data_IF_771669758169
#
_entry.id   IF_771669758169
#
_cell.length_a   1.000
_cell.length_b   1.000
_cell.length_c   1.000
_cell.angle_alpha   90.00
_cell.angle_beta   90.00
_cell.angle_gamma   90.00
#
_symmetry.space_group_name_H-M   'P 1'
#
loop_
_entity.id
_entity.type
_entity.pdbx_description
1 polymer ?
#
# COMPACT_ATOMS: atom_id res chain seq x y z
N UNK A 1 26.65 3.74 -12.83
CA UNK A 1 25.43 4.04 -11.91
C UNK A 1 25.36 5.05 -11.17
N UNK A 2 23.97 6.11 -11.63
CA UNK A 2 23.63 7.04 -10.82
C UNK A 2 23.02 6.72 -8.99
N UNK A 3 23.53 7.14 -8.10
CA UNK A 3 23.73 6.73 -6.90
C UNK A 3 22.44 7.78 -6.58
N UNK A 4 20.97 7.47 -6.32
CA UNK A 4 20.12 7.78 -5.80
C UNK A 4 20.63 8.12 -4.03
N UNK A 5 20.59 9.47 -4.39
CA UNK A 5 21.27 10.26 -2.99
C UNK A 5 19.65 10.56 -2.04
N UNK A 6 18.82 9.90 -2.67
CA UNK A 6 17.46 9.63 -1.77
C UNK A 6 17.22 11.11 -0.75
N UNK A 7 16.28 11.64 -0.67
CA UNK A 7 15.47 12.58 0.07
C UNK A 7 14.80 11.10 1.23
N UNK A 8 15.88 11.06 2.60
CA UNK A 8 15.64 9.82 3.21
C UNK A 8 14.36 10.86 3.96
N UNK A 9 13.07 10.02 3.64
CA UNK A 9 11.66 10.66 4.52
C UNK A 9 10.70 10.31 3.58
N UNK A 10 9.53 11.49 4.31
CA UNK A 10 8.31 11.73 3.27
C UNK A 10 8.00 12.42 2.29
N UNK A 11 7.85 11.77 1.06
CA UNK A 11 8.25 12.80 0.16
C UNK A 11 6.83 13.53 -0.05
N UNK A 12 6.00 13.78 1.02
CA UNK A 12 4.76 14.59 0.55
C UNK A 12 3.46 13.81 -0.44
N UNK A 13 3.51 12.51 -0.33
CA UNK A 13 2.87 11.85 -1.44
C UNK A 13 2.79 10.31 -0.61
N UNK A 14 2.33 9.47 -1.17
CA UNK A 14 1.76 8.30 -0.51
C UNK A 14 1.28 7.63 -2.34
N UNK A 15 1.51 6.42 -2.85
CA UNK A 15 0.95 5.75 -3.40
C UNK A 15 0.15 4.99 -2.81
N UNK A 16 -1.17 4.71 -3.46
CA UNK A 16 -1.92 3.66 -2.46
C UNK A 16 -2.33 2.54 -3.82
N UNK A 17 -2.48 1.11 -3.06
CA UNK A 17 -2.14 -0.21 -3.70
C UNK A 17 -3.05 -0.75 -3.04
N UNK A 18 -4.74 -0.82 -4.02
CA UNK A 18 -5.76 -1.40 -3.52
C UNK A 18 -5.96 -3.04 -3.74
N UNK A 19 -6.31 -3.70 -2.71
CA UNK A 19 -6.31 -5.03 -2.83
C UNK A 19 -7.77 -5.50 -2.53
N UNK A 20 -7.73 -7.21 -3.10
CA UNK A 20 -8.92 -7.46 -2.88
C UNK A 20 -10.05 -7.79 -1.51
N UNK A 21 -8.93 -8.22 -0.32
CA UNK A 21 -9.52 -8.89 0.99
C UNK A 21 -8.41 -8.00 1.92
N UNK A 22 -9.00 -8.28 3.00
CA UNK A 22 -8.08 -7.34 4.24
C UNK A 22 -6.88 -8.82 4.27
N UNK A 23 -7.01 -10.11 4.06
CA UNK A 23 -6.07 -10.72 3.84
C UNK A 23 -4.89 -10.70 2.77
N UNK A 24 -5.17 -10.49 2.10
CA UNK A 24 -4.36 -9.14 0.88
C UNK A 24 -3.60 -8.53 1.11
N UNK A 25 -4.34 -7.64 2.07
CA UNK A 25 -3.03 -6.44 2.68
C UNK A 25 -2.15 -6.97 3.63
N UNK A 26 -2.33 -7.80 4.42
CA UNK A 26 -1.15 -8.16 5.56
C UNK A 26 -0.15 -9.00 4.58
N UNK A 27 -1.02 -9.61 3.34
CA UNK A 27 -0.17 -10.43 2.78
C UNK A 27 0.72 -9.93 2.04
N UNK A 28 0.53 -8.63 1.15
CA UNK A 28 1.51 -7.66 0.97
C UNK A 28 2.29 -6.90 1.69
N UNK A 29 2.37 -6.63 2.79
CA UNK A 29 3.05 -6.24 3.96
C UNK A 29 3.83 -6.72 3.99
N UNK A 30 3.66 -7.82 4.42
CA UNK A 30 4.47 -9.32 4.67
C UNK A 30 6.06 -9.66 3.35
N UNK A 31 5.30 -9.51 1.88
CA UNK A 31 5.62 -9.29 0.74
C UNK A 31 6.52 -8.50 0.66
N UNK A 32 6.45 -6.92 0.65
CA UNK A 32 7.16 -6.08 0.80
C UNK A 32 7.78 -6.03 1.81
N UNK A 33 8.23 -6.46 2.92
CA UNK A 33 9.14 -6.51 4.14
C UNK A 33 10.04 -7.38 3.61
N UNK A 34 9.26 -8.99 3.19
CA UNK A 34 10.33 -9.77 2.86
C UNK A 34 11.01 -8.95 1.79
N UNK A 35 10.74 -8.39 0.46
CA UNK A 35 11.88 -7.77 -0.19
C UNK A 35 12.64 -6.29 0.05
N UNK A 36 12.31 -5.91 1.63
CA UNK A 36 13.42 -5.07 1.99
C UNK A 36 12.93 -4.13 1.95
N UNK A 37 11.58 -3.70 2.03
CA UNK A 37 10.79 -2.61 2.54
C UNK A 37 10.57 -2.63 3.87
N UNK A 38 10.11 -1.78 4.54
CA UNK A 38 9.56 -1.23 6.03
C UNK A 38 8.27 -1.04 6.35
N UNK A 39 7.73 -2.01 6.95
CA UNK A 39 6.57 -1.70 7.69
C UNK A 39 6.39 -0.32 8.82
N UNK A 40 5.61 0.72 8.15
CA UNK A 40 5.18 1.74 8.80
C UNK A 40 4.12 1.33 9.36
N UNK A 41 3.23 0.83 9.07
CA UNK A 41 1.95 0.50 9.86
C UNK A 41 1.31 -0.98 9.39
N UNK A 42 1.24 -1.47 10.66
CA UNK A 42 0.53 -3.10 10.40
C UNK A 42 -0.98 -3.02 9.98
N UNK A 43 -1.05 -3.51 9.11
CA UNK A 43 -2.40 -4.03 8.57
C UNK A 43 -3.57 -3.64 10.16
N UNK A 44 -4.21 -2.77 9.45
CA UNK A 44 -5.67 -2.37 10.91
C UNK A 44 -7.10 -2.28 10.24
N UNK A 45 -7.98 -2.11 10.43
CA UNK A 45 -9.25 -1.54 10.25
C UNK A 45 -9.14 -0.47 10.37
N UNK A 46 -9.77 0.81 10.05
CA UNK A 46 -9.61 2.02 9.04
C UNK A 46 -10.91 2.91 9.03
N UNK A 47 -11.10 4.16 10.02
CA UNK A 47 -12.17 4.86 10.38
C UNK A 47 -13.43 4.58 9.40
N UNK A 48 -13.26 4.63 7.80
CA UNK A 48 -14.15 4.72 6.91
C UNK A 48 -14.63 3.25 6.45
N UNK A 49 -14.08 2.37 7.09
CA UNK A 49 -14.76 0.92 7.07
C UNK A 49 -14.03 0.00 6.30
N UNK A 50 -12.64 0.14 5.55
CA UNK A 50 -12.03 -0.44 5.38
C UNK A 50 -10.85 -1.51 5.78
N UNK A 51 -9.87 -1.72 5.53
CA UNK A 51 -8.75 -2.55 6.47
C UNK A 51 -7.23 -1.94 5.61
N UNK A 52 -6.10 -1.16 6.11
CA UNK A 52 -5.04 -0.85 5.78
C UNK A 52 -4.22 -1.11 6.63
N UNK A 53 -2.47 -0.90 6.07
CA UNK A 53 -1.65 -0.58 6.35
C UNK A 53 -0.57 0.59 5.53
N UNK A 54 0.81 0.26 5.93
CA UNK A 54 2.33 1.35 5.36
C UNK A 54 2.71 1.07 4.94
N UNK A 55 4.13 0.81 4.46
CA UNK A 55 5.31 0.43 4.14
C UNK A 55 5.96 1.48 3.49
N UNK A 56 7.30 1.74 3.52
CA UNK A 56 8.42 1.92 2.75
C UNK A 56 8.68 1.32 1.58
N UNK A 57 9.27 1.31 0.27
CA UNK A 57 10.42 0.45 -0.10
C UNK A 57 11.55 0.77 0.13
N UNK A 58 12.87 0.12 -0.69
CA UNK A 58 13.69 0.38 -0.70
C UNK A 58 14.41 1.79 -0.32
N UNK A 59 14.01 2.86 -1.49
CA UNK A 59 14.17 4.07 -1.72
C UNK A 59 13.33 5.23 -1.07
N UNK A 60 13.09 4.86 0.16
CA UNK A 60 11.91 5.29 0.98
C UNK A 60 10.64 6.19 0.63
N UNK A 61 9.72 5.52 -0.86
CA UNK A 61 8.84 6.10 -1.17
C UNK A 61 7.55 5.19 -0.28
N UNK A 62 6.64 6.29 0.47
CA UNK A 62 5.33 5.51 1.56
C UNK A 62 4.51 4.90 0.24
N UNK A 63 4.14 3.31 0.76
CA UNK A 63 2.88 3.11 0.36
C UNK A 63 1.55 2.91 1.25
N UNK A 64 1.17 2.84 0.79
CA UNK A 64 -0.44 2.40 1.03
C UNK A 64 -1.07 1.32 1.30
N UNK A 65 -0.97 0.25 1.23
CA UNK A 65 -1.97 -0.87 1.03
C UNK A 65 -3.41 -0.71 1.94
N UNK A 66 -4.36 -1.26 1.06
CA UNK A 66 -5.98 -0.79 1.34
C UNK A 66 -6.59 -1.97 0.43
N UNK A 67 -7.70 -2.40 1.39
CA UNK A 67 -8.61 -2.99 0.99
C UNK A 67 -9.94 -1.74 1.55
N UNK A 68 -10.63 -1.43 -0.11
CA UNK A 68 -11.70 -0.65 0.26
C UNK A 68 -12.87 -1.24 -0.39
N UNK A 69 -13.86 -1.83 0.51
CA UNK A 69 -14.74 -2.21 -0.09
C UNK A 69 -16.12 -1.29 -0.83
N UNK A 70 -15.62 -0.16 -1.21
CA UNK A 70 -16.33 0.50 -1.74
C UNK A 70 -15.79 1.16 -3.22
N UNK A 71 -14.54 0.20 -3.33
CA UNK A 71 -13.56 0.14 -5.33
C UNK A 71 -13.87 -1.02 -5.50
N UNK A 72 -14.79 -1.34 -5.74
CA UNK A 72 -14.69 -2.62 -6.62
C UNK A 72 -14.05 -2.78 -7.49
N UNK A 73 -13.85 -3.89 -7.78
CA UNK A 73 -12.34 -4.29 -9.09
C UNK A 73 -13.25 -5.25 -10.34
N UNK A 74 -13.35 -5.01 -11.56
CA UNK A 74 -13.90 -5.51 -12.87
C UNK A 74 -13.52 -7.01 -12.90
N UNK A 75 -13.79 -7.74 -13.85
CA UNK A 75 -13.21 -8.97 -13.89
C UNK A 75 -11.65 -9.10 -14.33
N UNK A 76 -11.16 -7.87 -15.28
CA UNK A 76 -9.82 -8.33 -15.20
C UNK A 76 -9.03 -7.81 -13.97
N UNK A 77 -9.70 -7.42 -12.85
CA UNK A 77 -9.07 -6.74 -11.74
C UNK A 77 -8.17 -5.36 -11.68
N UNK A 78 -9.18 -4.30 -12.58
CA UNK A 78 -8.91 -3.13 -12.58
C UNK A 78 -9.76 -2.91 -11.50
N UNK A 79 -9.35 -1.40 -10.57
CA UNK A 79 -10.09 -0.66 -9.71
C UNK A 79 -11.24 0.10 -10.63
N UNK A 80 -12.21 0.05 -10.12
CA UNK A 80 -13.89 0.43 -10.67
C UNK A 80 -14.09 1.76 -9.78
N UNK A 81 -13.63 2.85 -10.36
CA UNK A 81 -13.74 4.22 -9.42
C UNK A 81 -15.47 4.52 -9.31
N UNK A 82 -16.59 5.24 -8.08
CA UNK A 82 -17.61 5.53 -8.56
C UNK A 82 -17.87 6.95 -9.46
N UNK A 83 -18.57 6.93 -9.77
CA UNK A 83 -18.86 8.32 -11.03
C UNK A 83 -18.88 9.30 -9.84
#
# INVERSE_FOLDING_TARGET
MLADTGAGGFSGIALAFNVASPGEVDATLAAAQAAGGTVVKAGQSVFWGGYGGYFTDPDGHLWEVAHNPFFPFDEAGHLVLPD
#
